data_IF_628314403934
#
_entry.id   IF_628314403934
#
_cell.length_a   1.000
_cell.length_b   1.000
_cell.length_c   1.000
_cell.angle_alpha   90.00
_cell.angle_beta   90.00
_cell.angle_gamma   90.00
#
_symmetry.space_group_name_H-M   'P 1'
#
loop_
_entity.id
_entity.type
_entity.pdbx_description
1 polymer ?
#
# COMPACT_ATOMS: atom_id res chain seq x y z
N UNK A 1 -10.20 22.31 -1.27
CA UNK A 1 -11.69 22.83 -0.50
C UNK A 1 -11.82 21.99 0.75
N UNK A 2 -11.64 22.30 1.63
CA UNK A 2 -11.27 21.92 3.20
C UNK A 2 -12.28 20.82 3.63
N UNK A 3 -12.01 20.21 4.21
CA UNK A 3 -12.83 18.71 4.56
C UNK A 3 -13.81 19.18 4.77
N UNK A 4 -15.46 19.01 4.86
CA UNK A 4 -16.57 19.32 5.63
C UNK A 4 -16.93 18.19 6.75
N UNK A 5 -16.50 18.56 7.80
CA UNK A 5 -16.97 18.09 9.17
C UNK A 5 -17.91 16.93 9.22
N UNK A 6 -17.41 15.78 9.67
CA UNK A 6 -18.12 14.57 9.66
C UNK A 6 -18.37 13.77 8.50
N UNK A 7 -17.86 14.15 7.37
CA UNK A 7 -17.73 13.30 6.02
C UNK A 7 -16.53 13.36 6.13
N UNK A 8 -15.89 11.78 5.27
CA UNK A 8 -14.72 11.08 5.49
C UNK A 8 -14.36 11.71 3.95
N UNK A 9 -13.18 11.99 3.55
CA UNK A 9 -12.56 12.23 2.47
C UNK A 9 -12.88 11.40 1.44
N UNK A 10 -13.64 11.68 0.09
CA UNK A 10 -14.16 10.39 -0.67
C UNK A 10 -12.85 9.42 -1.16
N UNK A 11 -12.34 8.55 -0.75
CA UNK A 11 -11.15 7.91 -2.26
C UNK A 11 -12.21 7.44 -3.15
N UNK A 12 -12.22 8.40 -4.32
CA UNK A 12 -12.41 7.71 -5.36
C UNK A 12 -11.79 6.45 -6.16
N UNK A 13 -11.44 5.48 -5.24
CA UNK A 13 -10.64 4.62 -5.43
C UNK A 13 -11.99 3.01 -5.65
N UNK A 14 -11.98 2.88 -6.69
CA UNK A 14 -12.60 1.51 -6.52
C UNK A 14 -11.75 0.61 -5.59
N UNK A 15 -12.72 -0.08 -4.76
CA UNK A 15 -12.23 -1.07 -3.35
C UNK A 15 -13.78 -1.80 -3.77
N UNK A 16 -13.32 -3.39 -3.85
CA UNK A 16 -14.51 -4.34 -3.38
C UNK A 16 -14.39 -4.45 -1.89
N UNK A 17 -15.38 -3.96 -1.10
CA UNK A 17 -15.45 -3.49 0.14
C UNK A 17 -16.86 -3.37 1.04
N UNK A 18 -17.50 -4.08 1.55
CA UNK A 18 -18.75 -3.99 2.71
C UNK A 18 -17.19 -3.94 3.91
N UNK A 19 -17.68 -2.34 4.38
CA UNK A 19 -16.49 -2.05 5.05
C UNK A 19 -16.47 -3.30 7.01
N UNK A 20 -15.49 -3.55 7.15
CA UNK A 20 -15.42 -4.03 8.57
C UNK A 20 -14.26 -3.51 9.83
N UNK A 21 -13.76 -2.30 9.11
CA UNK A 21 -12.88 -1.94 9.81
C UNK A 21 -12.80 -0.16 9.72
N UNK A 22 -12.05 0.72 10.37
CA UNK A 22 -11.36 1.97 10.03
C UNK A 22 -9.72 1.83 9.31
N UNK A 23 -9.43 1.97 8.29
CA UNK A 23 -8.35 1.42 7.68
C UNK A 23 -7.82 3.14 7.81
N UNK A 24 -6.31 2.59 7.44
CA UNK A 24 -5.14 3.99 7.25
C UNK A 24 -5.21 4.55 5.54
N UNK A 25 -5.05 3.69 4.81
CA UNK A 25 -5.37 3.83 3.35
C UNK A 25 -3.41 3.96 3.29
N UNK A 26 -2.78 4.21 3.81
CA UNK A 26 -1.37 4.79 4.11
C UNK A 26 -0.90 4.48 4.99
N UNK A 27 -0.54 2.95 5.28
CA UNK A 27 0.04 2.40 6.43
C UNK A 27 1.37 1.68 6.17
N UNK A 28 2.40 2.70 5.87
CA UNK A 28 3.94 2.10 5.38
C UNK A 28 4.91 2.63 6.51
N UNK A 29 6.54 2.21 6.52
CA UNK A 29 7.28 2.48 7.39
C UNK A 29 7.67 3.79 7.75
N UNK A 30 7.42 4.48 7.26
CA UNK A 30 7.08 6.47 7.05
C UNK A 30 6.30 6.81 8.17
N UNK A 31 5.31 6.25 8.17
CA UNK A 31 4.14 6.18 9.78
C UNK A 31 3.98 5.92 10.33
N UNK A 32 4.66 4.89 10.91
CA UNK A 32 5.53 4.27 12.11
C UNK A 32 6.03 4.80 12.69
N UNK A 33 5.94 4.83 14.56
CA UNK A 33 6.83 5.36 15.49
C UNK A 33 7.26 4.42 16.13
N UNK A 34 8.76 4.20 16.03
CA UNK A 34 9.10 3.12 17.26
C UNK A 34 9.92 3.93 18.39
N UNK A 35 9.84 2.52 19.35
CA UNK A 35 11.09 3.23 20.41
C UNK A 35 11.60 2.04 20.49
N UNK A 36 12.55 1.64 19.97
CA UNK A 36 13.24 0.49 19.78
C UNK A 36 12.78 -0.38 18.74
N UNK A 37 12.58 -1.87 19.16
CA UNK A 37 11.81 -2.71 18.54
C UNK A 37 10.39 -3.04 18.55
N UNK A 38 9.70 -1.81 19.61
CA UNK A 38 8.23 -1.00 20.13
C UNK A 38 7.72 -0.63 18.90
N UNK A 39 6.38 -0.97 18.47
CA UNK A 39 5.70 0.25 18.10
C UNK A 39 5.01 1.29 18.80
N UNK A 40 4.84 2.40 19.24
CA UNK A 40 4.95 3.29 19.68
C UNK A 40 3.59 4.30 19.64
N UNK A 41 3.28 4.24 18.32
CA UNK A 41 2.38 4.96 17.46
C UNK A 41 2.20 4.83 15.82
N UNK A 42 1.25 5.41 15.51
CA UNK A 42 0.75 5.56 13.94
C UNK A 42 0.53 6.82 13.81
N UNK A 43 1.48 7.55 12.71
CA UNK A 43 1.04 9.15 12.48
C UNK A 43 0.39 9.35 10.87
N UNK A 44 -0.30 10.67 10.43
CA UNK A 44 -0.95 10.89 9.27
C UNK A 44 -1.82 10.07 9.05
N UNK A 45 -2.76 10.17 9.50
CA UNK A 45 -4.43 9.78 9.72
C UNK A 45 -5.47 10.78 8.46
N UNK A 46 -4.72 11.25 7.84
CA UNK A 46 -5.52 11.71 6.82
C UNK A 46 -6.17 11.37 5.56
N UNK A 47 -5.90 10.13 5.54
CA UNK A 47 -6.53 8.88 4.92
C UNK A 47 -7.49 8.49 4.96
N UNK A 48 -7.35 7.88 6.38
CA UNK A 48 -8.21 7.08 7.29
C UNK A 48 -9.94 7.56 7.02
N UNK A 49 -10.51 5.98 6.44
CA UNK A 49 -11.64 6.16 6.06
C UNK A 49 -12.21 4.65 6.31
N UNK A 50 -13.64 4.40 6.44
CA UNK A 50 -14.45 2.85 6.41
C UNK A 50 -13.67 2.00 5.36
N UNK A 51 -13.17 0.67 5.31
CA UNK A 51 -12.82 0.17 4.39
C UNK A 51 -12.91 -1.61 4.98
N UNK A 52 -11.77 -2.30 4.45
CA UNK A 52 -11.72 -3.79 4.56
C UNK A 52 -10.24 -3.97 5.81
N UNK A 53 -10.11 -4.68 6.85
CA UNK A 53 -8.54 -4.99 6.80
C UNK A 53 -8.11 -5.43 5.91
N UNK A 54 -8.41 -6.36 4.41
CA UNK A 54 -7.74 -6.56 3.57
C UNK A 54 -7.40 -6.09 2.41
N UNK A 55 -7.83 -5.26 2.15
CA UNK A 55 -8.01 -3.65 1.59
C UNK A 55 -6.68 -2.61 2.24
N UNK A 56 -6.86 -2.57 3.32
CA UNK A 56 -5.63 -1.76 3.55
C UNK A 56 -4.57 -2.25 4.04
N UNK A 57 -4.28 -3.37 4.51
CA UNK A 57 -3.47 -4.53 4.73
C UNK A 57 -2.27 -4.95 3.24
N UNK A 58 -3.58 -4.85 2.44
CA UNK A 58 -2.69 -5.02 0.96
C UNK A 58 -1.92 -3.97 0.67
N UNK A 59 -2.37 -2.61 0.72
CA UNK A 59 -0.93 -1.69 1.20
C UNK A 59 0.17 -1.40 1.62
N UNK A 60 -0.06 -2.32 3.28
CA UNK A 60 0.90 -2.41 4.32
C UNK A 60 1.29 -3.99 4.21
N UNK A 61 1.37 -4.06 3.23
CA UNK A 61 1.90 -6.19 2.82
C UNK A 61 3.08 -5.40 1.64
N UNK A 62 2.93 -4.62 0.67
CA UNK A 62 3.31 -3.82 -0.25
C UNK A 62 4.88 -3.06 0.11
N UNK A 63 4.72 -2.33 1.29
CA UNK A 63 5.63 -2.17 2.04
C UNK A 63 6.54 -2.90 2.66
N UNK A 64 5.71 -3.52 3.88
CA UNK A 64 6.25 -4.32 4.61
C UNK A 64 6.71 -5.56 3.98
N UNK A 65 7.09 -6.31 2.77
CA UNK A 65 7.37 -7.57 2.28
C UNK A 65 7.83 -6.92 1.01
N UNK A 66 8.05 -5.98 1.20
CA UNK A 66 8.78 -4.79 -0.65
C UNK A 66 7.91 -5.75 -1.49
N UNK A 67 6.73 -5.61 -2.01
CA UNK A 67 6.41 -5.62 -3.63
C UNK A 67 7.06 -5.04 -4.47
N UNK A 68 8.29 -4.70 -4.60
CA UNK A 68 9.00 -3.72 -5.70
C UNK A 68 9.49 -4.89 -6.72
N UNK A 69 9.65 -4.18 -7.77
CA UNK A 69 10.55 -4.91 -8.67
C UNK A 69 12.10 -4.66 -8.09
N UNK A 70 13.22 -5.95 -8.57
CA UNK A 70 14.01 -6.37 -7.73
C UNK A 70 15.35 -4.89 -8.00
N UNK A 71 15.28 -4.66 -8.85
CA UNK A 71 15.69 -3.65 -9.30
C UNK A 71 15.94 -2.13 -8.40
N UNK A 72 14.10 -2.05 -8.47
CA UNK A 72 14.12 -1.08 -7.10
C UNK A 72 14.11 -1.29 -5.98
N UNK A 73 14.30 -2.40 -4.98
CA UNK A 73 14.56 -2.74 -3.81
C UNK A 73 15.45 -1.79 -2.91
N UNK A 74 16.84 -1.48 -3.38
CA UNK A 74 17.98 -0.42 -3.29
C UNK A 74 17.42 1.16 -2.64
N UNK A 75 16.10 1.53 -3.19
CA UNK A 75 15.89 2.77 -3.30
C UNK A 75 14.74 2.68 -2.16
N UNK A 76 14.22 1.37 -1.81
CA UNK A 76 13.82 0.85 -0.27
C UNK A 76 14.56 0.54 0.62
N UNK A 77 15.56 0.59 1.13
CA UNK A 77 16.61 0.85 1.37
C UNK A 77 16.77 -1.04 1.88
N UNK A 78 17.57 -1.84 0.92
CA UNK A 78 16.94 -3.50 0.57
C UNK A 78 18.39 -3.47 -0.08
N UNK A 79 19.49 -3.87 0.58
CA UNK A 79 20.63 -4.22 0.08
C UNK A 79 20.56 -4.63 -0.52
N UNK A 80 20.16 -6.13 -0.22
CA UNK A 80 19.73 -7.78 -1.07
C UNK A 80 18.58 -7.99 -1.69
N UNK A 81 18.27 -9.08 -2.05
CA UNK A 81 16.72 -9.35 -1.92
C UNK A 81 16.31 -10.45 -0.75
N UNK A 82 14.93 -10.09 -0.38
CA UNK A 82 14.54 -10.48 0.72
C UNK A 82 13.53 -11.55 0.64
N UNK A 83 13.84 -12.55 1.96
CA UNK A 83 12.68 -13.83 1.50
C UNK A 83 11.05 -13.59 1.63
N UNK A 84 10.97 -12.71 0.73
CA UNK A 84 9.11 -12.05 0.43
C UNK A 84 8.13 -12.80 1.02
N UNK A 85 8.46 -14.35 0.04
CA UNK A 85 7.30 -15.47 0.45
C UNK A 85 7.38 -15.42 2.18
N UNK A 86 8.40 -15.77 2.89
CA UNK A 86 8.36 -16.10 4.73
C UNK A 86 8.04 -14.75 4.79
N UNK A 87 8.41 -13.25 4.70
CA UNK A 87 7.71 -12.03 5.54
C UNK A 87 6.31 -12.47 4.90
N UNK A 88 5.68 -12.60 4.20
CA UNK A 88 4.22 -12.42 3.96
C UNK A 88 3.45 -13.52 4.64
N UNK A 89 4.43 -14.73 4.62
CA UNK A 89 3.76 -15.80 5.80
C UNK A 89 4.04 -14.94 7.04
N UNK A 90 5.10 -14.61 7.54
CA UNK A 90 4.90 -13.30 8.78
C UNK A 90 3.89 -12.71 8.95
N UNK A 91 3.76 -12.09 8.11
CA UNK A 91 3.17 -10.69 8.16
C UNK A 91 1.34 -11.55 8.32
N UNK A 92 1.02 -12.31 7.77
CA UNK A 92 -0.33 -13.04 7.72
C UNK A 92 -0.36 -13.95 8.75
N UNK A 93 0.44 -14.48 9.40
CA UNK A 93 0.29 -14.81 10.15
C UNK A 93 0.51 -14.28 11.78
N UNK A 94 0.86 -12.81 11.40
CA UNK A 94 0.85 -12.01 12.56
C UNK A 94 -0.38 -10.82 13.25
N UNK A 95 -1.08 -10.73 11.69
CA UNK A 95 -2.34 -10.32 12.09
C UNK A 95 -3.18 -10.79 12.60
N UNK A 96 -3.40 -12.37 11.56
CA UNK A 96 -4.85 -13.52 11.98
C UNK A 96 -5.53 -13.17 11.03
N UNK A 97 -6.52 -13.75 11.13
CA UNK A 97 -8.05 -14.51 10.26
C UNK A 97 -8.28 -12.95 10.51
N UNK A 98 -9.41 -12.34 9.39
CA UNK A 98 -9.84 -13.22 8.46
C UNK A 98 -9.06 -13.45 6.72
N UNK A 99 -7.77 -12.52 7.05
CA UNK A 99 -6.93 -12.51 5.64
C UNK A 99 -5.86 -13.25 5.23
N UNK A 100 -5.92 -13.61 4.50
CA UNK A 100 -5.00 -14.59 3.71
C UNK A 100 -3.77 -14.08 2.92
N UNK A 101 -2.72 -15.00 2.79
CA UNK A 101 -1.65 -14.39 1.90
C UNK A 101 -2.07 -14.27 0.49
N UNK A 102 -2.90 -15.16 0.09
CA UNK A 102 -2.83 -14.49 -1.64
C UNK A 102 -3.90 -13.56 -1.84
N UNK A 103 -5.02 -13.89 -1.19
CA UNK A 103 -6.04 -12.41 -1.19
C UNK A 103 -5.20 -10.83 -0.94
N UNK A 104 -4.41 -10.63 0.22
CA UNK A 104 -3.33 -9.58 0.00
C UNK A 104 -2.55 -9.53 -1.26
N UNK A 105 -1.90 -10.35 -1.65
CA UNK A 105 -1.27 -10.64 -2.97
C UNK A 105 -2.20 -9.89 -4.22
N UNK A 106 -3.39 -10.60 -4.06
CA UNK A 106 -3.58 -10.18 -5.42
C UNK A 106 -4.51 -8.51 -5.06
N UNK A 107 -5.02 -8.05 -3.79
CA UNK A 107 -5.54 -6.77 -3.52
C UNK A 107 -4.50 -5.74 -3.70
N UNK A 108 -3.37 -6.17 -3.29
CA UNK A 108 -1.98 -5.27 -3.22
C UNK A 108 -1.59 -4.97 -4.85
N UNK A 109 -1.88 -5.81 -5.41
CA UNK A 109 -1.85 -5.32 -7.51
C UNK A 109 -3.02 -4.61 -7.92
N UNK A 110 -3.64 -4.44 -7.19
CA UNK A 110 -5.00 -3.77 -7.63
C UNK A 110 -5.35 -2.63 -7.04
N UNK A 111 -4.82 -2.54 -5.92
CA UNK A 111 -4.37 -1.31 -4.99
C UNK A 111 -2.94 -0.35 -5.42
N UNK A 112 -2.38 -0.58 -5.98
CA UNK A 112 -1.47 -0.28 -6.61
C UNK A 112 -1.56 0.44 -8.06
N UNK A 113 -2.67 -0.84 -8.88
CA UNK A 113 -2.86 -0.16 -9.92
C UNK A 113 -3.82 0.87 -9.93
N UNK A 114 -4.68 1.24 -8.77
CA UNK A 114 -5.77 1.96 -8.64
C UNK A 114 -5.09 3.25 -8.04
N UNK A 115 -3.85 3.49 -7.13
CA UNK A 115 -3.08 4.46 -6.87
C UNK A 115 -2.12 5.13 -8.03
N UNK A 116 -1.87 4.16 -8.70
CA UNK A 116 -0.71 4.52 -10.06
C UNK A 116 -2.04 5.29 -10.74
N UNK A 117 -2.92 4.50 -11.01
CA UNK A 117 -4.07 5.59 -12.08
C UNK A 117 -4.79 7.23 -11.54
N UNK A 118 -4.49 7.28 -10.23
CA UNK A 118 -5.13 8.49 -9.02
C UNK A 118 -3.92 9.17 -9.80
N UNK A 119 -2.71 9.37 -9.29
CA UNK A 119 -1.85 9.96 -9.45
C UNK A 119 -1.80 10.68 -10.92
N UNK A 120 -1.75 9.87 -11.79
CA UNK A 120 -1.80 10.22 -13.50
C UNK A 120 -2.93 11.17 -13.46
N UNK A 121 -3.99 10.69 -13.23
CA UNK A 121 -5.42 11.62 -13.29
C UNK A 121 -5.38 13.09 -12.37
N UNK A 122 -4.81 13.13 -11.42
CA UNK A 122 -4.30 14.21 -10.74
C UNK A 122 -3.36 15.32 -11.09
N UNK A 123 -1.74 14.44 -12.23
CA UNK A 123 -1.16 15.33 -12.96
C UNK A 123 -1.59 15.70 -14.40
N UNK A 124 -2.80 15.09 -14.75
CA UNK A 124 -3.01 15.37 -15.93
C UNK A 124 -4.51 16.61 -15.97
N UNK A 125 -4.82 16.67 -14.37
CA UNK A 125 -5.39 17.67 -13.93
C UNK A 125 -4.86 18.82 -13.41
N UNK A 126 -3.10 18.76 -13.77
CA UNK A 126 -2.11 19.48 -13.21
C UNK A 126 -2.54 20.26 -11.92
N UNK A 127 -2.88 19.23 -11.23
CA UNK A 127 -2.90 19.56 -9.19
C UNK A 127 -1.75 19.77 -8.72
N UNK A 128 -1.47 20.93 -8.25
CA UNK A 128 0.01 20.97 -7.66
C UNK A 128 0.61 19.91 -6.28
N UNK A 129 -0.17 19.94 -5.70
CA UNK A 129 -0.40 18.94 -5.00
C UNK A 129 0.45 17.54 -5.18
N UNK A 130 0.40 17.22 -6.47
CA UNK A 130 0.87 15.97 -7.20
C UNK A 130 1.99 16.25 -8.07
N UNK A 131 2.48 17.41 -7.69
CA UNK A 131 4.07 18.20 -8.47
C UNK A 131 5.19 16.79 -8.30
N UNK A 132 5.37 16.79 -7.06
CA UNK A 132 6.48 15.70 -6.76
C UNK A 132 6.10 14.51 -7.30
N UNK A 133 4.92 13.55 -7.18
CA UNK A 133 4.56 12.66 -7.72
C UNK A 133 4.97 12.46 -9.09
N UNK A 134 4.99 13.42 -9.56
CA UNK A 134 5.04 13.92 -11.45
C UNK A 134 6.72 13.38 -11.68
N UNK A 135 7.43 14.27 -10.60
CA UNK A 135 9.07 14.97 -10.90
C UNK A 135 9.31 13.37 -10.20
N UNK A 136 8.94 12.61 -9.65
CA UNK A 136 9.70 11.34 -9.13
C UNK A 136 8.72 10.14 -9.81
N UNK A 137 7.79 9.80 -10.64
CA UNK A 137 7.38 9.27 -11.08
C UNK A 137 6.61 7.96 -10.74
N UNK A 138 6.39 8.46 -9.62
CA UNK A 138 5.12 7.27 -8.87
C UNK A 138 4.60 6.77 -9.23
N UNK A 139 3.56 7.05 -10.41
CA UNK A 139 2.37 6.58 -10.99
C UNK A 139 3.23 5.18 -12.18
N UNK A 140 4.08 5.46 -12.75
CA UNK A 140 4.65 4.20 -13.03
C UNK A 140 5.47 3.16 -12.14
N UNK A 141 6.22 3.40 -10.86
CA UNK A 141 6.41 3.21 -9.98
C UNK A 141 5.82 2.21 -9.58
N UNK A 142 4.62 2.36 -8.75
CA UNK A 142 3.64 1.71 -8.61
C UNK A 142 2.66 0.90 -9.92
N UNK A 143 2.89 1.08 -10.75
CA UNK A 143 2.25 -0.14 -11.91
C UNK A 143 3.36 -0.85 -12.44
N UNK A 144 4.42 -0.59 -11.83
CA UNK A 144 5.98 -1.87 -11.95
C UNK A 144 6.07 -2.74 -10.83
N UNK A 145 5.52 -2.47 -9.84
CA UNK A 145 5.48 -2.94 -8.41
C UNK A 145 4.13 -3.51 -8.82
N UNK A 146 2.59 -3.43 -9.71
CA UNK A 146 1.65 -3.85 -9.59
C UNK A 146 1.76 -5.05 -10.80
N UNK A 147 2.86 -5.00 -11.95
CA UNK A 147 3.02 -5.79 -12.85
C UNK A 147 3.78 -7.11 -12.25
N UNK A 148 4.99 -6.43 -11.51
CA UNK A 148 6.00 -7.33 -10.61
C UNK A 148 5.18 -8.48 -10.11
N UNK A 149 3.95 -8.02 -8.84
CA UNK A 149 3.70 -8.92 -8.12
C UNK A 149 2.86 -9.62 -9.37
N UNK A 150 1.96 -9.40 -10.24
CA UNK A 150 1.33 -10.01 -11.33
C UNK A 150 2.08 -11.73 -11.85
N UNK A 151 3.21 -10.92 -12.04
CA UNK A 151 4.72 -12.03 -12.27
C UNK A 151 4.61 -12.82 -11.36
N UNK A 152 5.45 -12.63 -10.12
CA UNK A 152 5.92 -13.09 -9.16
C UNK A 152 4.80 -13.93 -8.67
N UNK A 153 3.52 -13.65 -8.32
CA UNK A 153 2.56 -14.56 -7.58
C UNK A 153 2.87 -15.93 -7.14
N UNK A 154 3.19 -17.03 -8.05
CA UNK A 154 3.09 -18.38 -7.51
C UNK A 154 4.51 -18.25 -6.74
N UNK A 155 5.21 -17.77 -6.79
CA UNK A 155 7.05 -17.17 -6.02
C UNK A 155 6.51 -17.04 -4.80
N UNK A 156 5.59 -15.37 -4.33
CA UNK A 156 4.77 -14.81 -3.46
C UNK A 156 4.77 -15.75 -2.19
N UNK A 157 3.84 -17.04 -2.68
CA UNK A 157 2.80 -17.65 -2.57
C UNK A 157 3.18 -18.90 -1.70
N UNK A 158 4.75 -19.41 -2.46
CA UNK A 158 5.52 -20.90 -2.02
C UNK A 158 4.81 -21.59 -2.96
#
# INVERSE_FOLDING_TARGET
MAPEPGRWSGHDYAGPVEPDCIGHFDLAPWNIVFDGEQVTGIIDWDFAAPTSRAWDLAYAAHQFVPFHPTEALAAWGWDSEPDRAGRLRLFTQAYGAPVTAAELVDLAAMRLLSIGAHIEDRIRADDPAFAVHQAEDHGSGYRAAAAWILTHRAQLLG
#
